data_IF_455247854820
#
_entry.id   IF_455247854820
#
_cell.length_a   1.000
_cell.length_b   1.000
_cell.length_c   1.000
_cell.angle_alpha   90.00
_cell.angle_beta   90.00
_cell.angle_gamma   90.00
#
_symmetry.space_group_name_H-M   'P 1'
#
loop_
_entity.id
_entity.type
_entity.pdbx_description
1 polymer ?
#
# COMPACT_ATOMS: atom_id res chain seq x y z
N UNK A 1 -34.38 16.22 -42.65
CA UNK A 1 -35.18 17.05 -42.41
C UNK A 1 -35.22 16.87 -40.81
N UNK A 2 -34.82 17.91 -40.54
CA UNK A 2 -35.47 17.70 -38.99
C UNK A 2 -36.82 19.25 -39.17
N UNK A 3 -37.48 19.17 -37.72
CA UNK A 3 -37.27 19.64 -36.89
C UNK A 3 -38.01 18.96 -35.87
N UNK A 4 -37.59 19.11 -34.42
CA UNK A 4 -38.26 20.37 -33.17
C UNK A 4 -37.82 19.76 -32.11
N UNK A 5 -36.83 20.99 -31.14
CA UNK A 5 -36.65 20.17 -29.81
C UNK A 5 -38.12 20.97 -29.14
N UNK A 6 -37.86 20.22 -27.51
CA UNK A 6 -39.00 20.50 -27.05
C UNK A 6 -38.28 21.26 -25.10
N UNK A 7 -38.35 22.31 -25.18
CA UNK A 7 -37.78 22.86 -24.18
C UNK A 7 -38.91 22.91 -23.00
N UNK A 8 -38.39 22.54 -21.86
CA UNK A 8 -39.31 22.64 -20.39
C UNK A 8 -37.99 23.23 -19.27
N UNK A 9 -38.49 24.54 -18.94
CA UNK A 9 -38.08 24.67 -17.75
C UNK A 9 -38.62 24.47 -16.19
N UNK A 10 -37.51 24.44 -15.37
CA UNK A 10 -37.93 23.92 -14.24
C UNK A 10 -37.52 24.58 -13.16
N UNK A 11 -38.39 25.60 -12.45
CA UNK A 11 -38.10 26.33 -11.45
C UNK A 11 -39.24 25.60 -10.03
N UNK A 12 -38.62 25.55 -8.96
CA UNK A 12 -37.68 25.88 -8.26
C UNK A 12 -37.64 24.89 -6.60
N UNK A 13 -36.33 25.15 -6.13
CA UNK A 13 -36.47 26.27 -4.61
C UNK A 13 -35.20 26.21 -3.61
N UNK A 14 -34.98 26.99 -2.70
CA UNK A 14 -33.51 27.06 -2.10
C UNK A 14 -33.72 26.16 -0.97
N UNK A 15 -32.97 25.28 -0.48
CA UNK A 15 -32.65 25.27 0.77
C UNK A 15 -31.61 25.69 1.24
N UNK A 16 -31.33 26.80 2.31
CA UNK A 16 -29.68 26.93 2.82
C UNK A 16 -29.63 26.52 4.18
N UNK A 17 -28.61 25.89 4.73
CA UNK A 17 -27.75 25.55 5.77
C UNK A 17 -26.88 26.22 6.26
N UNK A 18 -26.77 27.51 7.03
CA UNK A 18 -25.59 28.07 7.57
C UNK A 18 -24.90 27.14 8.51
N UNK A 19 -23.83 26.63 8.82
CA UNK A 19 -23.54 26.26 10.05
C UNK A 19 -22.12 27.12 10.62
N UNK A 20 -22.61 27.65 11.36
CA UNK A 20 -21.41 29.33 11.95
C UNK A 20 -21.26 28.31 13.22
N UNK A 21 -19.66 28.25 12.82
CA UNK A 21 -18.79 27.62 14.20
C UNK A 21 -17.87 28.85 14.36
N UNK A 22 -18.40 29.11 15.72
CA UNK A 22 -17.80 30.43 16.29
C UNK A 22 -16.99 29.54 17.32
N UNK A 23 -15.38 29.63 17.35
CA UNK A 23 -14.35 29.11 18.43
C UNK A 23 -13.92 30.46 19.00
N UNK A 24 -13.84 31.36 20.04
CA UNK A 24 -13.11 31.96 20.74
C UNK A 24 -13.16 32.02 22.04
N UNK A 25 -12.39 31.57 22.75
CA UNK A 25 -11.92 31.92 23.92
C UNK A 25 -10.60 31.73 24.34
N UNK A 26 -9.91 32.60 24.53
CA UNK A 26 -8.39 32.96 25.29
C UNK A 26 -8.26 32.37 26.39
N UNK A 27 -6.84 32.08 26.76
CA UNK A 27 -6.94 31.97 28.48
C UNK A 27 -5.03 31.57 28.95
N UNK A 28 -4.13 32.33 28.86
CA UNK A 28 -3.09 32.80 29.54
C UNK A 28 -3.09 32.84 30.91
N UNK A 29 -2.80 32.36 31.54
CA UNK A 29 -2.22 32.14 33.18
C UNK A 29 -1.08 31.27 33.55
N UNK A 30 0.09 32.17 33.76
CA UNK A 30 1.05 31.73 34.75
C UNK A 30 0.86 32.04 35.99
N UNK A 31 1.24 31.56 37.03
CA UNK A 31 1.74 31.63 37.89
C UNK A 31 1.66 30.82 39.15
N UNK A 32 3.13 30.98 39.85
CA UNK A 32 3.85 31.12 41.29
C UNK A 32 2.68 29.77 42.54
N UNK A 33 3.90 28.67 43.40
CA UNK A 33 3.88 29.09 44.00
C UNK A 33 4.32 27.52 45.03
N UNK A 34 5.66 27.18 45.73
CA UNK A 34 5.96 26.87 46.73
C UNK A 34 6.00 25.06 46.88
N UNK A 35 7.19 25.18 46.80
CA UNK A 35 8.45 24.27 47.53
C UNK A 35 7.52 23.49 48.75
N UNK A 36 7.91 21.87 48.88
CA UNK A 36 8.03 21.23 49.75
C UNK A 36 9.35 20.42 49.91
N UNK A 37 10.17 20.38 50.81
CA UNK A 37 10.97 19.67 51.01
C UNK A 37 10.95 18.28 51.43
N UNK A 38 11.90 17.09 50.38
CA UNK A 38 12.08 16.12 50.99
C UNK A 38 13.47 15.52 50.41
N UNK A 39 14.27 15.24 51.75
CA UNK A 39 15.47 14.47 51.01
C UNK A 39 15.62 13.09 51.20
N UNK A 40 16.17 12.27 50.36
CA UNK A 40 16.85 11.38 50.34
C UNK A 40 15.75 9.86 50.83
N UNK A 41 16.25 8.62 50.56
CA UNK A 41 18.28 8.61 49.80
C UNK A 41 17.94 7.33 48.29
N UNK A 42 19.12 7.84 47.56
CA UNK A 42 19.56 6.94 46.91
C UNK A 42 18.97 5.35 46.01
N UNK A 43 17.89 5.57 45.00
CA UNK A 43 17.62 4.75 44.22
C UNK A 43 18.91 4.41 43.32
N UNK A 44 19.08 3.71 43.22
CA UNK A 44 20.38 3.11 42.01
C UNK A 44 19.92 3.15 40.47
N UNK A 45 19.76 3.92 40.17
CA UNK A 45 19.45 3.74 38.61
C UNK A 45 20.12 2.77 37.91
N UNK A 46 19.20 2.31 37.94
CA UNK A 46 19.58 0.44 36.68
C UNK A 46 19.02 1.10 35.68
N UNK A 47 20.36 1.34 34.97
CA UNK A 47 20.16 2.10 33.32
C UNK A 47 19.48 0.80 32.47
N UNK A 48 18.12 0.70 31.96
CA UNK A 48 17.78 -0.39 30.70
C UNK A 48 18.60 -0.55 29.93
N UNK A 49 19.29 -2.04 30.13
CA UNK A 49 19.78 -2.19 29.10
C UNK A 49 19.60 -2.46 28.07
N UNK A 50 20.56 -1.49 26.53
CA UNK A 50 20.00 -0.91 25.74
C UNK A 50 19.86 -2.52 24.86
N UNK A 51 18.64 -2.78 24.00
CA UNK A 51 18.48 -3.90 23.23
C UNK A 51 19.84 -4.06 22.33
N UNK A 52 19.96 -5.43 22.45
CA UNK A 52 21.41 -5.48 21.64
C UNK A 52 20.86 -5.73 20.19
N UNK A 53 22.05 -5.08 19.70
CA UNK A 53 21.55 -4.67 18.43
C UNK A 53 21.41 -5.71 17.51
N UNK A 54 19.89 -6.05 16.80
CA UNK A 54 19.56 -7.43 16.07
C UNK A 54 20.81 -7.23 14.61
N UNK A 55 21.49 -8.85 13.96
CA UNK A 55 22.50 -8.60 13.89
C UNK A 55 21.42 -7.76 12.47
N UNK A 56 22.63 -6.79 11.66
CA UNK A 56 22.24 -6.12 10.19
C UNK A 56 22.32 -7.62 9.21
N UNK A 57 21.09 -8.08 8.55
CA UNK A 57 21.60 -9.13 7.86
C UNK A 57 22.22 -8.97 6.68
N UNK A 58 23.53 -9.67 6.42
CA UNK A 58 24.70 -9.45 5.40
C UNK A 58 24.15 -9.82 4.04
N UNK A 59 24.18 -8.94 3.23
CA UNK A 59 23.42 -8.84 1.92
C UNK A 59 24.24 -10.09 1.09
N UNK A 60 23.20 -10.78 0.59
CA UNK A 60 23.90 -12.15 0.32
C UNK A 60 24.54 -11.31 -1.22
N UNK A 61 25.77 -12.35 -1.60
CA UNK A 61 26.72 -11.22 -3.09
C UNK A 61 25.94 -11.82 -3.68
N UNK A 62 24.96 -13.04 -4.31
CA UNK A 62 24.23 -13.08 -5.23
C UNK A 62 22.68 -12.26 -5.21
N UNK A 63 23.10 -11.44 -4.36
CA UNK A 63 21.45 -10.39 -4.44
C UNK A 63 21.38 -9.42 -5.20
N UNK A 64 19.94 -9.30 -6.30
CA UNK A 64 20.45 -8.42 -7.19
C UNK A 64 18.86 -7.61 -6.80
N UNK A 65 19.40 -6.15 -7.17
CA UNK A 65 18.39 -5.11 -6.19
C UNK A 65 17.04 -4.71 -7.03
N UNK A 66 16.04 -5.05 -6.68
CA UNK A 66 14.65 -5.04 -7.35
C UNK A 66 14.60 -3.46 -8.31
N UNK A 67 14.01 -3.60 -9.43
CA UNK A 67 13.78 -2.43 -10.19
C UNK A 67 12.48 -2.11 -9.77
N UNK A 68 11.65 -1.69 -9.09
CA UNK A 68 10.65 -1.39 -8.65
C UNK A 68 10.00 -0.75 -9.51
N UNK A 69 10.41 0.09 -10.68
CA UNK A 69 10.17 1.07 -12.06
C UNK A 69 8.82 0.47 -12.65
N UNK A 70 9.01 -0.62 -12.36
CA UNK A 70 7.53 -1.30 -13.40
C UNK A 70 6.17 -1.58 -12.71
N UNK A 71 6.47 -1.41 -11.19
CA UNK A 71 5.16 -1.39 -10.06
C UNK A 71 5.02 0.46 -10.66
N UNK A 72 5.75 1.05 -10.51
CA UNK A 72 5.40 2.62 -10.57
C UNK A 72 4.47 3.12 -11.92
N UNK A 73 4.60 1.87 -12.74
CA UNK A 73 3.45 2.56 -14.33
C UNK A 73 2.21 2.67 -14.00
N UNK A 74 1.46 2.74 -12.82
CA UNK A 74 -0.06 2.67 -12.91
C UNK A 74 -0.01 4.08 -12.93
N UNK A 75 1.05 5.29 -12.85
CA UNK A 75 0.98 7.22 -12.76
C UNK A 75 1.10 7.04 -10.96
N UNK A 76 1.61 8.42 -10.45
CA UNK A 76 1.78 8.83 -9.24
C UNK A 76 0.28 9.31 -8.67
N UNK A 77 0.42 8.66 -7.42
CA UNK A 77 -1.33 8.91 -6.92
C UNK A 77 -1.08 9.62 -5.18
N UNK A 78 -1.62 10.92 -5.52
CA UNK A 78 -1.82 12.01 -4.79
C UNK A 78 -2.36 11.77 -3.51
N UNK A 79 -1.74 10.86 -2.76
CA UNK A 79 -2.29 10.23 -1.15
C UNK A 79 -1.62 10.73 0.05
N UNK A 80 -2.72 10.81 1.07
CA UNK A 80 -1.56 11.23 2.53
C UNK A 80 -1.31 10.20 2.71
N UNK A 81 -0.12 9.59 3.08
CA UNK A 81 0.93 8.80 3.83
C UNK A 81 0.51 8.37 5.10
N UNK A 82 -0.24 7.11 4.81
CA UNK A 82 -0.81 6.87 6.31
C UNK A 82 0.26 6.26 6.92
N UNK A 83 0.03 6.26 9.07
CA UNK A 83 1.18 5.54 9.49
C UNK A 83 1.04 3.85 9.44
N UNK A 84 1.81 3.27 10.17
CA UNK A 84 1.53 1.67 10.09
C UNK A 84 0.40 1.63 10.48
N UNK A 85 -0.37 2.06 11.88
CA UNK A 85 -1.07 1.57 12.58
C UNK A 85 -2.33 1.84 11.61
N UNK A 86 -2.78 2.86 11.26
CA UNK A 86 -4.18 3.17 10.11
C UNK A 86 -4.01 2.24 9.01
N UNK A 87 -2.68 1.99 8.94
CA UNK A 87 -3.05 1.03 7.18
C UNK A 87 -3.27 -0.18 8.20
N UNK A 88 -2.93 -0.88 9.07
CA UNK A 88 -3.87 -2.36 9.66
C UNK A 88 -4.82 -1.90 10.04
N UNK A 89 -5.46 -0.97 10.82
CA UNK A 89 -7.09 -0.87 10.14
C UNK A 89 -7.96 -0.62 9.46
N UNK A 90 -7.26 0.06 8.09
CA UNK A 90 -8.14 0.45 7.05
C UNK A 90 -7.89 -0.78 5.93
N UNK A 91 -6.86 -1.77 6.09
CA UNK A 91 -6.27 -3.31 5.09
C UNK A 91 -7.50 -3.86 5.45
N UNK A 92 -7.83 -5.06 4.82
CA UNK A 92 -8.24 -5.90 4.98
C UNK A 92 -7.36 -7.02 4.82
N UNK A 93 -6.36 -6.92 4.55
CA UNK A 93 -5.48 -7.90 5.01
C UNK A 93 -4.34 -7.22 4.78
N UNK A 94 -3.39 -7.16 5.65
CA UNK A 94 -1.49 -7.20 5.44
C UNK A 94 -0.75 -8.25 5.75
N UNK A 95 -0.11 -8.90 4.88
CA UNK A 95 0.67 -10.14 4.62
C UNK A 95 2.23 -9.59 4.22
N UNK A 96 3.01 -10.50 4.76
CA UNK A 96 4.18 -10.72 3.95
C UNK A 96 4.00 -11.75 2.85
N UNK A 97 4.52 -11.51 1.65
CA UNK A 97 4.79 -12.75 0.65
C UNK A 97 6.02 -12.95 -0.69
N UNK A 98 6.07 -13.91 -0.78
CA UNK A 98 7.19 -14.25 -1.92
C UNK A 98 6.36 -14.21 -3.39
N UNK A 99 7.09 -13.26 -4.30
CA UNK A 99 6.66 -13.37 -5.49
C UNK A 99 6.79 -14.78 -6.36
N UNK A 100 5.93 -15.76 -6.62
CA UNK A 100 6.27 -17.04 -6.95
C UNK A 100 6.52 -16.79 -8.78
N UNK A 101 5.90 -16.09 -9.48
CA UNK A 101 5.52 -15.61 -10.98
C UNK A 101 4.70 -14.72 -11.07
N UNK A 102 5.18 -13.81 -12.48
CA UNK A 102 4.29 -13.27 -13.01
C UNK A 102 3.67 -14.05 -14.46
N UNK A 103 2.59 -13.73 -14.51
CA UNK A 103 1.31 -14.08 -15.35
C UNK A 103 1.40 -13.69 -16.25
N UNK A 104 0.88 -14.01 -17.10
CA UNK A 104 0.33 -13.46 -18.62
C UNK A 104 -1.14 -12.80 -18.37
N UNK A 105 -0.93 -11.18 -19.19
CA UNK A 105 -1.88 -10.25 -19.05
C UNK A 105 -3.20 -10.50 -19.54
N UNK A 106 -4.35 -9.72 -19.16
CA UNK A 106 -5.61 -9.21 -19.54
C UNK A 106 -5.62 -8.09 -19.97
N UNK A 107 -6.71 -7.33 -20.54
CA UNK A 107 -6.81 -6.16 -20.76
C UNK A 107 -8.36 -5.94 -19.68
N UNK A 108 -8.36 -4.64 -18.77
CA UNK A 108 -9.31 -3.99 -18.19
C UNK A 108 -9.95 -3.00 -19.12
N UNK A 109 -11.21 -2.77 -18.79
CA UNK A 109 -11.34 -1.63 -19.35
C UNK A 109 -12.20 -0.43 -18.39
N UNK A 110 -11.38 0.66 -18.49
CA UNK A 110 -11.69 1.60 -17.59
C UNK A 110 -12.00 3.16 -18.36
N UNK A 111 -12.97 3.52 -17.76
CA UNK A 111 -14.14 4.43 -18.62
C UNK A 111 -13.87 4.73 -20.01
N UNK A 112 -13.87 3.58 -20.74
CA UNK A 112 -13.52 3.25 -21.92
C UNK A 112 -12.43 3.04 -22.85
N UNK A 113 -11.41 3.38 -22.18
CA UNK A 113 -10.04 3.14 -22.44
C UNK A 113 -9.39 1.62 -22.28
N UNK A 114 -8.82 1.21 -22.71
CA UNK A 114 -7.96 -0.32 -22.91
C UNK A 114 -6.83 -0.13 -21.93
N UNK A 115 -6.84 -0.53 -20.69
CA UNK A 115 -5.94 -0.65 -19.78
C UNK A 115 -5.28 -2.35 -19.47
N UNK A 116 -3.78 -2.35 -19.63
CA UNK A 116 -3.44 -3.52 -19.99
C UNK A 116 -2.76 -4.10 -18.14
N UNK A 117 -3.36 -4.82 -17.94
CA UNK A 117 -2.69 -5.93 -16.72
C UNK A 117 -1.92 -7.33 -16.92
N UNK A 118 -0.96 -7.40 -15.73
CA UNK A 118 -0.37 -8.77 -15.78
C UNK A 118 -0.71 -9.01 -14.34
N UNK A 119 -0.59 -10.37 -14.03
CA UNK A 119 -0.42 -11.06 -12.67
C UNK A 119 0.80 -11.38 -11.82
N UNK A 120 0.64 -11.27 -10.81
CA UNK A 120 1.89 -11.34 -9.50
C UNK A 120 0.56 -12.64 -8.57
N UNK A 121 1.47 -13.82 -8.92
CA UNK A 121 1.29 -15.03 -8.41
C UNK A 121 1.85 -14.71 -7.09
N UNK A 122 1.68 -14.31 -5.54
CA UNK A 122 2.63 -14.25 -4.32
C UNK A 122 2.18 -15.27 -3.15
N UNK A 123 3.23 -15.98 -3.29
CA UNK A 123 2.60 -17.19 -2.00
C UNK A 123 2.98 -16.24 -0.59
N UNK A 124 1.80 -16.35 0.24
CA UNK A 124 1.64 -15.94 1.60
C UNK A 124 2.30 -16.35 2.57
N UNK A 125 3.69 -15.89 2.87
CA UNK A 125 4.88 -16.63 3.82
C UNK A 125 4.18 -15.99 5.44
N UNK A 126 3.67 -15.18 5.79
CA UNK A 126 3.16 -15.13 6.57
C UNK A 126 1.95 -13.94 6.96
N UNK A 127 0.81 -14.18 7.48
CA UNK A 127 -0.01 -12.98 7.96
C UNK A 127 0.07 -12.13 9.08
N UNK A 128 -0.34 -11.09 9.13
CA UNK A 128 0.05 -9.71 10.27
C UNK A 128 -0.60 -9.38 10.47
N UNK A 129 -2.16 -8.80 9.97
CA UNK A 129 -3.03 -9.03 10.33
C UNK A 129 -4.49 -8.52 9.34
N UNK A 130 -5.11 -7.24 9.91
CA UNK A 130 -6.10 -6.57 8.83
C UNK A 130 -8.09 -7.02 9.16
N UNK A 131 -8.97 -6.36 8.95
CA UNK A 131 -9.55 -7.01 8.95
C UNK A 131 -10.66 -8.64 8.95
N UNK A 132 -9.98 -8.69 7.84
CA UNK A 132 -10.40 -10.18 7.04
C UNK A 132 -8.98 -11.04 6.56
N UNK A 133 -8.63 -11.38 8.09
CA UNK A 133 -7.08 -12.27 7.84
C UNK A 133 -7.19 -13.41 7.08
N UNK A 134 -8.61 -14.27 7.24
CA UNK A 134 -8.37 -15.21 6.25
C UNK A 134 -9.16 -14.50 4.97
N UNK A 135 -9.04 -13.44 4.01
CA UNK A 135 -9.56 -13.46 2.73
C UNK A 135 -8.87 -14.02 1.62
N UNK A 136 -7.64 -14.92 1.89
CA UNK A 136 -6.74 -15.32 0.89
C UNK A 136 -7.14 -17.08 1.51
N UNK A 137 -7.95 -18.01 1.20
CA UNK A 137 -7.89 -19.08 2.22
C UNK A 137 -6.93 -20.02 1.70
N UNK A 138 -6.12 -19.92 0.30
CA UNK A 138 -5.25 -20.81 -0.48
C UNK A 138 -3.89 -20.68 -0.17
N UNK A 139 -3.56 -19.39 0.61
CA UNK A 139 -2.28 -18.89 0.53
C UNK A 139 -1.98 -18.42 -0.06
N UNK A 140 -2.21 -17.63 -1.69
CA UNK A 140 -2.01 -17.48 -3.11
C UNK A 140 -2.36 -15.74 -3.43
N UNK A 141 -1.92 -15.44 -3.28
CA UNK A 141 -2.47 -13.69 -3.30
C UNK A 141 -1.95 -13.73 -4.70
N UNK A 142 -3.16 -13.27 -5.54
CA UNK A 142 -3.38 -13.15 -7.14
C UNK A 142 -3.52 -11.60 -7.19
N UNK A 143 -2.22 -10.72 -7.48
CA UNK A 143 -2.34 -9.50 -7.39
C UNK A 143 -1.90 -8.78 -9.23
N UNK A 144 -3.03 -8.44 -9.74
CA UNK A 144 -3.27 -7.55 -10.88
C UNK A 144 -2.18 -6.29 -10.60
N UNK A 145 -1.47 -5.88 -11.48
CA UNK A 145 -0.20 -5.21 -11.59
C UNK A 145 -0.65 -4.29 -13.76
N UNK A 146 -0.72 -3.13 -13.35
CA UNK A 146 -1.09 -2.31 -14.82
C UNK A 146 0.49 -2.31 -15.28
N UNK A 147 0.18 -2.56 -16.43
CA UNK A 147 1.65 -2.91 -17.66
C UNK A 147 1.72 -1.32 -17.65
N UNK A 148 1.29 0.02 -17.63
CA UNK A 148 0.67 1.57 -17.33
C UNK A 148 0.67 1.60 -18.44
N UNK A 149 0.80 3.26 -19.19
CA UNK A 149 0.06 3.35 -20.43
C UNK A 149 0.31 2.92 -21.77
N UNK A 150 -0.59 2.67 -22.79
CA UNK A 150 -0.52 2.09 -23.63
C UNK A 150 0.20 3.15 -24.84
N UNK A 151 1.19 2.92 -25.72
CA UNK A 151 1.40 3.92 -26.83
C UNK A 151 0.52 3.89 -27.90
N UNK A 152 0.67 5.11 -28.24
CA UNK A 152 -0.05 5.58 -28.95
C UNK A 152 -0.04 5.12 -30.76
N UNK A 153 1.28 5.17 -30.70
CA UNK A 153 1.83 4.36 -32.28
C UNK A 153 1.95 3.10 -32.15
N UNK A 154 2.48 2.22 -31.29
CA UNK A 154 2.48 0.43 -31.32
C UNK A 154 1.06 -0.31 -31.08
N UNK A 155 0.29 0.48 -29.84
CA UNK A 155 -0.94 -0.38 -29.32
C UNK A 155 0.01 -0.97 -28.09
N UNK A 156 1.28 -0.84 -27.73
CA UNK A 156 2.14 -1.67 -26.49
C UNK A 156 1.90 -1.37 -25.49
N UNK A 157 2.04 -1.68 -24.29
CA UNK A 157 2.13 -1.19 -22.96
C UNK A 157 3.21 -0.45 -22.53
N UNK A 158 3.89 0.61 -21.56
CA UNK A 158 5.13 0.87 -21.29
C UNK A 158 5.80 0.01 -20.84
N UNK A 159 5.30 -1.00 -20.37
CA UNK A 159 6.17 -2.41 -19.44
C UNK A 159 5.47 -3.80 -19.65
N UNK A 160 6.62 -4.15 -21.12
CA UNK A 160 6.27 -5.56 -21.31
C UNK A 160 6.22 -6.71 -19.75
N UNK A 161 5.92 -7.90 -20.44
CA UNK A 161 5.95 -8.65 -19.29
C UNK A 161 7.67 -8.96 -19.06
N UNK A 162 8.19 -9.65 -20.02
CA UNK A 162 9.74 -9.67 -19.83
C UNK A 162 10.59 -8.54 -19.18
N UNK A 163 9.93 -7.50 -19.21
CA UNK A 163 10.77 -6.89 -18.66
C UNK A 163 10.08 -6.12 -16.93
N UNK A 164 8.63 -7.16 -16.42
CA UNK A 164 8.51 -7.27 -15.16
C UNK A 164 8.75 -8.68 -14.38
N UNK A 165 8.95 -9.48 -15.27
CA UNK A 165 9.83 -10.79 -14.71
C UNK A 165 11.98 -10.78 -14.61
N UNK A 166 12.00 -9.89 -15.16
CA UNK A 166 13.69 -9.24 -15.13
C UNK A 166 13.40 -8.09 -13.53
N UNK A 167 12.85 -7.33 -13.62
CA UNK A 167 12.62 -6.42 -12.69
C UNK A 167 12.09 -6.41 -11.28
N UNK A 168 11.38 -8.07 -11.25
CA UNK A 168 10.71 -8.20 -10.01
C UNK A 168 11.06 -9.98 -10.44
N UNK A 169 12.13 -10.48 -9.75
CA UNK A 169 12.54 -12.17 -9.73
C UNK A 169 11.85 -12.41 -8.97
N UNK A 170 11.41 -14.36 -9.23
CA UNK A 170 10.98 -15.09 -8.21
C UNK A 170 11.74 -14.96 -7.37
N UNK A 171 11.25 -14.86 -6.37
CA UNK A 171 11.71 -14.81 -4.66
C UNK A 171 11.73 -13.55 -4.33
N UNK A 172 11.11 -12.94 -4.25
CA UNK A 172 11.65 -11.35 -4.46
C UNK A 172 10.16 -11.39 -2.93
N UNK A 173 10.98 -11.14 -2.28
CA UNK A 173 9.89 -10.68 -0.84
C UNK A 173 8.86 -9.32 -0.54
N UNK A 174 7.74 -9.55 -0.50
CA UNK A 174 7.07 -8.12 -0.62
C UNK A 174 6.55 -7.80 0.61
N UNK A 175 5.89 -7.02 1.52
CA UNK A 175 4.80 -6.73 2.17
C UNK A 175 3.83 -5.88 1.60
N UNK A 176 2.68 -6.58 1.77
CA UNK A 176 1.45 -5.78 0.73
C UNK A 176 0.03 -5.69 1.88
N UNK A 177 -0.11 -4.31 1.37
CA UNK A 177 -1.72 -4.17 2.22
C UNK A 177 -3.02 -4.01 1.15
N UNK A 178 -3.57 -5.26 1.25
CA UNK A 178 -4.50 -5.50 0.03
C UNK A 178 -5.69 -5.14 1.30
N UNK A 179 -6.43 -4.24 0.12
CA UNK A 179 -8.24 -4.25 0.17
C UNK A 179 -9.05 -5.42 -0.52
N UNK A 180 -10.27 -5.59 0.40
CA UNK A 180 -11.13 -6.59 -0.26
C UNK A 180 -12.10 -5.75 -1.41
N UNK A 181 -11.08 -5.75 -1.89
CA UNK A 181 -11.89 -5.19 -3.42
C UNK A 181 -11.66 -6.24 -4.74
N UNK A 182 -12.54 -7.50 -4.78
CA UNK A 182 -12.46 -7.60 -6.19
C UNK A 182 -13.24 -6.68 -7.31
N UNK A 183 -12.05 -5.34 -7.44
CA UNK A 183 -12.52 -5.06 -9.07
C UNK A 183 -13.11 -5.85 -9.64
N UNK A 184 -14.65 -5.59 -10.06
CA UNK A 184 -15.13 -6.75 -11.46
C UNK A 184 -14.15 -6.91 -12.20
N UNK A 185 -13.51 -7.09 -13.05
CA UNK A 185 -12.02 -7.41 -14.12
C UNK A 185 -13.26 -8.33 -15.13
N UNK A 186 -13.61 -7.32 -16.12
CA UNK A 186 -14.76 -7.95 -17.56
C UNK A 186 -14.10 -9.27 -17.86
N UNK A 187 -13.15 -9.37 -17.61
CA UNK A 187 -12.25 -10.51 -18.23
C UNK A 187 -11.06 -10.83 -17.20
N UNK A 188 -11.11 -12.28 -16.37
CA UNK A 188 -9.79 -12.69 -15.79
C UNK A 188 -8.84 -13.37 -16.79
N UNK A 189 -7.60 -12.91 -16.55
CA UNK A 189 -6.74 -13.34 -17.33
C UNK A 189 -6.57 -15.36 -17.81
N UNK A 190 -6.63 -15.57 -19.12
CA UNK A 190 -6.75 -16.90 -19.32
C UNK A 190 -6.02 -17.85 -19.03
N UNK A 191 -4.67 -17.55 -18.89
CA UNK A 191 -3.83 -17.96 -18.15
C UNK A 191 -3.78 -18.44 -16.32
N UNK A 192 -5.19 -17.97 -15.88
CA UNK A 192 -5.64 -18.46 -14.56
C UNK A 192 -6.97 -19.61 -14.61
N UNK A 193 -7.27 -20.40 -13.43
CA UNK A 193 -8.06 -21.49 -13.54
C UNK A 193 -9.39 -20.24 -13.64
N UNK A 194 -10.65 -20.46 -14.36
CA UNK A 194 -11.85 -19.59 -13.82
C UNK A 194 -12.70 -20.07 -12.89
N UNK A 195 -12.76 -18.52 -12.19
CA UNK A 195 -13.11 -18.31 -10.87
C UNK A 195 -11.84 -18.12 -9.74
N UNK A 196 -11.25 -18.07 -10.77
CA UNK A 196 -10.15 -17.43 -9.34
C UNK A 196 -10.24 -16.30 -9.55
N UNK A 197 -10.27 -15.73 -8.27
CA UNK A 197 -10.10 -14.06 -7.20
C UNK A 197 -8.90 -13.76 -7.56
N UNK A 198 -9.25 -12.16 -7.93
CA UNK A 198 -7.51 -11.37 -7.85
C UNK A 198 -8.27 -10.34 -6.99
N UNK A 199 -6.88 -9.43 -6.39
CA UNK A 199 -7.19 -8.84 -5.23
C UNK A 199 -6.40 -7.60 -5.57
N UNK A 200 -7.01 -6.44 -4.84
CA UNK A 200 -6.06 -5.11 -5.22
C UNK A 200 -4.99 -4.95 -4.24
N UNK A 201 -3.72 -4.77 -4.56
CA UNK A 201 -3.15 -3.67 -3.61
C UNK A 201 -3.67 -2.38 -3.09
N UNK A 202 -3.71 -1.39 -2.09
CA UNK A 202 -3.73 -0.34 -1.81
C UNK A 202 -2.46 0.74 -2.91
N UNK A 203 -2.81 2.13 -2.45
CA UNK A 203 -1.35 3.02 -3.84
C UNK A 203 -0.40 2.26 -2.85
N UNK A 204 -0.60 2.93 -1.20
CA UNK A 204 0.73 2.76 -0.21
C UNK A 204 0.84 1.20 -0.11
N UNK A 205 0.60 0.52 -0.52
CA UNK A 205 0.02 -0.93 -0.39
C UNK A 205 0.90 -2.38 -1.21
N UNK A 206 2.66 -1.79 -1.67
CA UNK A 206 3.34 -2.70 -1.95
C UNK A 206 4.74 -2.00 -1.60
N UNK A 207 5.22 -3.07 -0.44
CA UNK A 207 6.36 -2.18 0.05
C UNK A 207 7.20 -3.73 -0.45
N UNK A 208 9.09 -3.49 -0.63
CA UNK A 208 9.46 -4.78 -1.35
C UNK A 208 10.83 -4.45 -0.53
N UNK A 209 11.41 -5.77 -0.96
CA UNK A 209 13.12 -5.65 -0.42
C UNK A 209 13.70 -5.76 -1.37
N UNK A 210 14.81 -5.07 -1.31
CA UNK A 210 15.42 -4.89 -2.27
C UNK A 210 16.72 -4.58 -2.09
N UNK A 211 17.59 -6.22 -1.18
CA UNK A 211 18.91 -6.71 -0.69
C UNK A 211 18.39 -6.20 0.48
N UNK A 212 17.56 -6.27 1.72
CA UNK A 212 17.70 -5.51 2.89
C UNK A 212 17.63 -3.91 2.79
N UNK A 213 17.12 -3.57 1.94
CA UNK A 213 17.02 -1.97 1.59
C UNK A 213 15.39 -2.28 1.32
N UNK A 214 14.31 -1.48 2.46
CA UNK A 214 12.87 -1.45 2.03
C UNK A 214 12.71 -0.04 0.89
N UNK A 215 11.96 -0.77 -0.08
CA UNK A 215 11.72 0.18 -1.04
C UNK A 215 10.21 0.50 -1.53
N UNK A 216 9.79 1.13 -1.42
CA UNK A 216 8.15 1.30 -2.53
C UNK A 216 7.99 0.81 -3.48
N UNK A 217 6.70 0.11 -3.96
CA UNK A 217 6.77 -0.80 -5.39
C UNK A 217 5.73 0.49 -5.97
N UNK A 218 4.58 0.57 -5.59
CA UNK A 218 3.94 1.83 -6.57
C UNK A 218 4.31 2.94 -6.26
N UNK A 219 4.62 3.31 -5.19
CA UNK A 219 4.72 4.84 -5.40
C UNK A 219 6.73 4.63 -4.40
N UNK A 220 7.22 5.96 -4.24
CA UNK A 220 8.44 5.73 -2.94
C UNK A 220 7.74 5.82 -1.92
N UNK A 221 8.61 5.42 -0.93
CA UNK A 221 8.02 5.27 0.69
C UNK A 221 8.09 6.59 1.12
N UNK A 222 7.15 6.92 1.42
CA UNK A 222 6.61 8.43 2.21
C UNK A 222 6.37 8.44 3.52
N UNK A 223 6.34 9.61 4.41
CA UNK A 223 6.10 9.64 5.51
C UNK A 223 6.50 8.89 6.56
N UNK A 224 5.70 7.88 7.41
CA UNK A 224 6.53 7.11 8.35
C UNK A 224 7.29 5.95 7.94
N UNK A 225 7.01 5.67 6.57
CA UNK A 225 7.13 4.28 6.32
C UNK A 225 9.30 4.58 5.87
N UNK A 226 9.88 5.89 5.43
CA UNK A 226 10.96 5.71 5.92
C UNK A 226 11.74 5.90 6.98
N UNK A 227 11.00 5.86 7.80
CA UNK A 227 11.47 5.15 9.00
C UNK A 227 12.17 3.53 9.13
N UNK A 228 11.70 2.67 8.40
CA UNK A 228 12.06 1.32 8.29
C UNK A 228 13.21 1.36 7.58
N UNK A 229 14.21 0.62 8.11
CA UNK A 229 15.67 0.31 7.04
C UNK A 229 15.10 -1.28 5.97
N UNK A 230 14.62 -1.52 6.69
CA UNK A 230 14.53 -3.36 6.41
C UNK A 230 12.76 -4.07 6.12
N UNK A 231 12.67 -4.85 5.49
CA UNK A 231 11.19 -5.28 5.20
C UNK A 231 11.31 -6.15 6.80
N UNK A 232 12.02 -6.82 7.53
CA UNK A 232 12.34 -6.95 8.65
C UNK A 232 11.99 -6.27 10.04
N UNK A 233 12.45 -4.94 9.83
CA UNK A 233 12.34 -3.96 10.96
C UNK A 233 10.67 -3.72 10.78
N UNK A 234 10.47 -3.07 9.50
CA UNK A 234 9.01 -2.80 9.49
C UNK A 234 8.06 -4.04 9.94
N UNK A 235 7.72 -5.31 9.54
CA UNK A 235 7.52 -6.36 10.15
C UNK A 235 7.29 -6.48 11.46
N UNK A 236 8.72 -6.57 12.20
CA UNK A 236 8.90 -6.31 14.20
C UNK A 236 7.93 -4.99 14.40
N UNK A 237 7.93 -4.17 13.42
CA UNK A 237 6.83 -3.14 14.38
C UNK A 237 5.31 -3.30 13.78
N UNK A 238 5.29 -3.94 12.81
CA UNK A 238 3.67 -4.16 12.74
C UNK A 238 3.28 -5.06 13.73
N UNK A 239 4.07 -6.19 13.84
CA UNK A 239 3.40 -7.27 14.97
C UNK A 239 3.63 -6.36 16.34
N UNK A 240 3.96 -5.44 16.58
CA UNK A 240 4.09 -4.95 18.10
C UNK A 240 3.38 -3.94 18.25
N UNK A 241 2.34 -3.51 16.95
CA UNK A 241 1.09 -2.51 17.21
C UNK A 241 -0.41 -3.78 17.95
N UNK A 242 -1.12 -2.97 18.21
CA UNK A 242 -2.25 -3.91 19.41
C UNK A 242 -3.44 -4.06 18.67
#
# INVERSE_FOLDING_TARGET
>A
MSPRHASRAGLTVAAATAVTAALALAGCSAENGRALDRRDPAERSVAPAAPSPSPTPTPSADCRPVDVGALRAGGAYDYEPRTPAEVLAASDLVVVAELVRIVDGFDQRDDGDRVPYLVAELAITERIGGRHPDAVPDGVLRMPISQGPVSVESGEPSFGIEQFRRSLPAGTRMLLLVNDATADYDSPPPALPPGTRLYGGQPDGVLVDSCGALVGGHDELMGAWRSYRTLDDLRAALRALP
#
